data_IF_659886774794
#
_entry.id   IF_659886774794
#
_cell.length_a   1.000
_cell.length_b   1.000
_cell.length_c   1.000
_cell.angle_alpha   90.00
_cell.angle_beta   90.00
_cell.angle_gamma   90.00
#
_symmetry.space_group_name_H-M   'P 1'
#
loop_
_entity.id
_entity.type
_entity.pdbx_description
1 polymer ?
#
# COMPACT_ATOMS: atom_id res chain seq x y z
N UNK A 1 -3.82 -3.16 3.64
CA UNK A 1 -4.41 -2.17 3.27
C UNK A 1 -5.75 -2.58 2.52
N UNK A 2 -5.45 -3.34 1.41
CA UNK A 2 -6.12 -3.70 0.85
C UNK A 2 -7.54 -4.16 1.08
N UNK A 3 -7.87 -5.15 2.54
CA UNK A 3 -8.51 -5.71 3.05
C UNK A 3 -9.39 -4.05 3.98
N UNK A 4 -8.77 -2.95 4.83
CA UNK A 4 -9.46 -2.18 5.16
C UNK A 4 -9.77 -1.22 4.40
N UNK A 5 -9.58 -1.13 2.98
CA UNK A 5 -10.00 -0.29 1.93
C UNK A 5 -11.16 -1.10 0.93
N UNK A 6 -11.51 -2.35 1.54
CA UNK A 6 -12.63 -3.06 0.85
C UNK A 6 -13.94 -2.38 1.81
N UNK A 7 -14.09 -2.12 2.72
CA UNK A 7 -15.37 -1.12 3.92
C UNK A 7 -15.90 0.10 2.49
N UNK A 8 -14.70 0.74 2.37
CA UNK A 8 -14.69 1.85 1.81
C UNK A 8 -15.40 1.67 -0.13
N UNK A 9 -14.70 0.98 -0.20
CA UNK A 9 -15.52 0.50 -1.41
C UNK A 9 -17.49 0.33 -1.76
N UNK A 10 -17.68 -0.78 -0.40
CA UNK A 10 -19.35 -0.91 -0.43
C UNK A 10 -19.47 0.33 0.28
N UNK A 11 -19.32 1.31 1.12
CA UNK A 11 -19.81 2.50 1.33
C UNK A 11 -20.02 3.41 0.59
N UNK A 12 -18.58 3.92 -0.51
CA UNK A 12 -18.91 4.61 -1.98
C UNK A 12 -19.81 4.04 -2.52
N UNK A 13 -19.80 2.93 -2.69
CA UNK A 13 -20.48 2.07 -4.14
C UNK A 13 -22.46 2.25 -3.29
N UNK A 14 -22.35 2.32 -2.45
CA UNK A 14 -23.98 2.51 -2.15
C UNK A 14 -24.11 4.02 -1.62
N UNK A 15 -23.26 4.33 -1.40
CA UNK A 15 -23.35 6.26 -1.64
C UNK A 15 -23.72 6.68 -2.49
N UNK A 16 -22.78 6.27 -3.24
CA UNK A 16 -23.16 6.80 -4.85
C UNK A 16 -24.43 6.24 -5.53
N UNK A 17 -24.43 5.22 -5.54
CA UNK A 17 -26.06 4.66 -6.37
C UNK A 17 -27.12 4.97 -5.37
N UNK A 18 -27.14 5.63 -4.10
CA UNK A 18 -28.21 6.48 -3.50
C UNK A 18 -28.07 7.81 -3.96
N UNK A 19 -27.38 8.39 -4.73
CA UNK A 19 -26.24 9.58 -5.38
C UNK A 19 -26.25 10.78 -3.90
N UNK A 20 -25.57 9.97 -2.95
CA UNK A 20 -25.25 11.41 -1.95
C UNK A 20 -23.88 11.26 -1.80
N UNK A 21 -23.58 12.08 -3.03
CA UNK A 21 -22.20 12.33 -3.13
C UNK A 21 -21.28 12.99 -2.30
N UNK A 22 -21.99 13.95 -1.31
CA UNK A 22 -21.39 14.24 -0.27
C UNK A 22 -20.62 13.14 1.07
N UNK A 23 -21.32 12.19 1.19
CA UNK A 23 -20.86 11.11 1.70
C UNK A 23 -19.96 10.43 1.29
N UNK A 24 -19.67 10.62 0.10
CA UNK A 24 -18.40 9.73 -0.79
C UNK A 24 -17.19 10.64 0.28
N UNK A 25 -17.19 11.98 -0.16
CA UNK A 25 -16.02 12.34 0.77
C UNK A 25 -15.63 11.91 2.04
N UNK A 26 -16.66 12.07 2.68
CA UNK A 26 -16.22 11.81 4.34
C UNK A 26 -16.18 10.51 4.27
N UNK A 27 -16.43 9.75 3.94
CA UNK A 27 -16.33 8.33 4.04
C UNK A 27 -14.65 7.70 3.26
N UNK A 28 -14.27 8.41 2.09
CA UNK A 28 -12.80 8.72 1.67
C UNK A 28 -12.10 9.66 2.78
N UNK A 29 -12.28 10.48 3.63
CA UNK A 29 -11.52 11.11 4.72
C UNK A 29 -11.19 10.32 5.64
N UNK A 30 -12.62 9.69 6.12
CA UNK A 30 -12.47 8.46 7.23
C UNK A 30 -11.34 7.80 7.01
N UNK A 31 -11.28 6.46 5.82
CA UNK A 31 -10.75 5.53 5.15
C UNK A 31 -9.17 5.86 5.25
N UNK A 32 -8.81 6.82 5.06
CA UNK A 32 -7.89 8.11 5.03
C UNK A 32 -6.88 7.48 6.68
N UNK A 33 -7.69 8.45 7.36
CA UNK A 33 -7.11 8.52 9.05
C UNK A 33 -7.30 7.21 9.41
N UNK A 34 -8.36 6.29 9.24
CA UNK A 34 -7.95 4.91 9.80
C UNK A 34 -6.51 4.35 8.75
N UNK A 35 -6.66 4.13 8.04
CA UNK A 35 -5.42 3.99 6.96
C UNK A 35 -3.69 4.53 7.35
N UNK A 36 -4.07 5.72 8.03
CA UNK A 36 -2.57 6.21 8.54
C UNK A 36 -2.40 5.84 9.70
N UNK A 37 -3.48 5.72 10.80
CA UNK A 37 -3.35 5.21 12.13
C UNK A 37 -3.07 3.68 12.12
N UNK A 38 -3.56 2.55 11.24
CA UNK A 38 -3.10 1.43 10.88
C UNK A 38 -1.69 1.21 10.77
N UNK A 39 -1.26 2.20 9.43
CA UNK A 39 0.11 2.44 8.91
C UNK A 39 1.24 2.88 10.14
N UNK A 40 1.17 3.66 10.80
CA UNK A 40 1.41 3.91 11.65
C UNK A 40 2.00 2.55 12.83
N UNK A 41 1.12 2.13 13.30
CA UNK A 41 1.16 0.73 14.25
C UNK A 41 2.14 -0.32 13.29
N UNK A 42 1.63 -0.26 12.35
CA UNK A 42 2.63 -1.44 11.85
C UNK A 42 4.09 -1.18 11.50
N UNK A 43 3.82 -0.01 11.07
CA UNK A 43 5.54 0.61 11.09
C UNK A 43 6.40 0.86 12.20
N UNK A 44 5.37 0.64 13.70
CA UNK A 44 6.28 0.74 15.22
C UNK A 44 6.43 -1.02 14.60
N UNK A 45 5.89 -2.25 14.46
CA UNK A 45 6.24 -3.31 14.41
C UNK A 45 7.29 -3.58 13.57
N UNK A 46 6.95 -3.05 12.66
CA UNK A 46 8.55 -3.27 11.57
C UNK A 46 10.06 -2.68 12.05
N UNK A 47 9.99 -1.58 12.99
CA UNK A 47 10.89 -1.24 13.56
C UNK A 47 11.46 -2.44 14.64
N UNK A 48 10.89 -3.45 15.11
CA UNK A 48 11.23 -4.51 15.86
C UNK A 48 11.45 -6.01 14.83
N UNK A 49 11.57 -5.79 13.85
CA UNK A 49 11.09 -6.79 12.93
C UNK A 49 12.75 -7.55 13.19
N UNK A 50 13.81 -7.01 13.42
CA UNK A 50 15.10 -7.52 14.23
C UNK A 50 14.87 -9.09 15.30
N UNK A 51 14.77 -8.38 16.12
CA UNK A 51 14.28 -8.91 17.73
C UNK A 51 13.35 -10.01 17.02
N UNK A 52 12.34 -9.66 16.85
CA UNK A 52 11.02 -10.87 16.27
C UNK A 52 11.69 -11.82 15.50
N UNK A 53 12.31 -11.56 14.64
CA UNK A 53 13.06 -12.75 13.93
C UNK A 53 13.93 -13.33 14.42
N UNK A 54 15.02 -12.44 15.30
CA UNK A 54 16.03 -13.60 16.60
C UNK A 54 15.08 -14.01 17.18
N UNK A 55 14.17 -13.86 18.25
CA UNK A 55 13.09 -15.06 18.45
C UNK A 55 12.96 -15.95 17.92
N UNK A 56 13.02 -16.02 16.48
CA UNK A 56 12.45 -17.47 16.05
C UNK A 56 14.01 -18.01 15.70
N UNK A 57 15.10 -17.34 16.22
CA UNK A 57 16.35 -18.69 15.72
C UNK A 57 16.85 -17.95 14.63
N UNK A 58 16.25 -17.05 13.95
CA UNK A 58 16.83 -16.52 12.52
C UNK A 58 17.93 -16.25 12.38
N UNK A 59 19.03 -16.59 11.21
CA UNK A 59 20.35 -15.90 11.20
C UNK A 59 20.29 -14.77 11.33
N UNK A 60 21.27 -14.19 11.76
CA UNK A 60 21.25 -12.77 12.72
C UNK A 60 21.60 -11.89 11.22
N UNK A 61 22.26 -12.30 10.56
CA UNK A 61 22.81 -11.18 9.31
C UNK A 61 20.84 -11.33 8.22
N UNK A 62 20.84 -12.85 8.06
CA UNK A 62 18.94 -12.03 7.77
C UNK A 62 18.56 -11.70 7.88
N UNK A 63 17.87 -11.47 9.13
CA UNK A 63 17.16 -10.72 10.00
C UNK A 63 17.84 -8.95 9.92
N UNK A 64 18.99 -8.66 10.40
CA UNK A 64 19.34 -7.61 10.06
C UNK A 64 19.29 -7.21 8.77
N UNK A 65 19.40 -7.89 7.46
CA UNK A 65 19.19 -7.13 6.46
C UNK A 65 17.45 -6.96 5.99
N UNK A 66 16.69 -7.87 6.57
CA UNK A 66 15.12 -8.29 6.51
C UNK A 66 14.83 -6.65 7.40
N UNK A 67 15.45 -6.23 8.68
CA UNK A 67 15.41 -5.30 9.46
C UNK A 67 15.17 -4.25 8.80
N UNK A 68 16.65 -3.79 7.86
CA UNK A 68 16.91 -2.72 6.99
C UNK A 68 15.61 -2.48 5.73
N UNK A 69 15.48 -3.36 5.37
CA UNK A 69 14.80 -3.03 4.28
C UNK A 69 12.81 -2.94 4.52
N UNK A 70 12.98 -3.76 6.00
CA UNK A 70 11.26 -3.15 6.61
C UNK A 70 11.53 -1.27 6.71
N UNK A 71 12.59 -1.16 7.24
CA UNK A 71 13.33 0.33 7.67
C UNK A 71 12.69 1.55 6.00
N UNK A 72 13.37 0.82 5.06
CA UNK A 72 13.24 1.91 4.12
C UNK A 72 11.83 1.63 3.42
N UNK A 73 11.10 0.59 3.66
CA UNK A 73 10.01 0.19 3.18
C UNK A 73 8.96 0.32 3.75
N UNK A 74 8.97 1.22 4.94
CA UNK A 74 7.77 2.08 5.76
C UNK A 74 7.36 3.20 5.44
N UNK A 75 8.08 3.94 4.53
CA UNK A 75 7.00 5.01 3.55
C UNK A 75 6.27 4.66 3.03
N UNK A 76 6.85 3.84 2.01
CA UNK A 76 6.23 3.10 0.60
C UNK A 76 4.59 2.73 1.48
N UNK A 77 4.63 2.02 2.50
CA UNK A 77 3.30 1.52 3.51
C UNK A 77 2.17 2.27 2.98
N UNK A 78 3.09 3.90 4.25
CA UNK A 78 1.92 5.23 3.45
C UNK A 78 1.25 5.15 2.47
N UNK A 79 2.34 5.81 1.37
CA UNK A 79 1.89 5.62 0.23
C UNK A 79 0.38 4.65 -0.14
N UNK A 80 1.20 3.61 -0.46
CA UNK A 80 0.63 2.52 -0.48
C UNK A 80 -1.06 2.41 -0.08
N UNK A 81 -0.92 2.54 1.43
CA UNK A 81 -2.86 2.88 1.92
C UNK A 81 -3.59 3.62 1.64
N UNK A 82 -3.05 5.27 1.68
CA UNK A 82 -3.62 6.61 0.74
C UNK A 82 -4.01 6.32 -0.64
N UNK A 83 -2.87 5.67 -1.64
CA UNK A 83 -3.35 5.20 -2.52
C UNK A 83 -5.03 4.27 -2.92
N UNK A 84 -4.28 2.87 -1.91
CA UNK A 84 -5.95 2.04 -2.15
C UNK A 84 -7.10 2.39 -1.99
N UNK A 85 -7.12 3.27 -1.10
CA UNK A 85 -8.41 4.33 -0.74
C UNK A 85 -8.70 5.67 -2.16
N UNK A 86 -7.93 5.91 -2.53
CA UNK A 86 -8.30 7.24 -3.89
C UNK A 86 -8.52 5.69 -4.79
N UNK A 87 -7.88 4.65 -5.17
CA UNK A 87 -8.75 3.89 -6.17
C UNK A 87 -9.94 3.69 -5.57
N UNK A 88 -10.15 2.48 -4.40
CA UNK A 88 -11.66 1.97 -4.40
C UNK A 88 -12.32 3.19 -4.36
N UNK A 89 -12.13 4.68 -4.37
CA UNK A 89 -13.04 5.85 -4.39
C UNK A 89 -13.65 6.23 -5.62
N UNK A 90 -12.23 6.08 -6.83
CA UNK A 90 -12.80 6.21 -8.14
C UNK A 90 -13.24 5.37 -8.51
N UNK A 91 -12.85 4.09 -8.48
CA UNK A 91 -13.45 2.89 -8.96
C UNK A 91 -14.56 2.63 -8.68
N UNK A 92 -15.66 3.01 -7.48
CA UNK A 92 -16.80 3.27 -7.22
C UNK A 92 -17.57 3.69 -7.97
N UNK A 93 -16.92 5.08 -8.18
CA UNK A 93 -17.52 6.37 -9.78
C UNK A 93 -17.38 5.73 -10.80
N UNK A 94 -16.88 4.71 -11.17
CA UNK A 94 -16.65 4.36 -12.44
C UNK A 94 -15.86 5.30 -13.68
N UNK A 95 -14.65 5.84 -12.08
CA UNK A 95 -13.61 6.22 -12.83
C UNK A 95 -12.21 5.87 -13.01
N UNK A 96 -12.53 5.05 -13.85
CA UNK A 96 -11.23 4.12 -14.16
C UNK A 96 -10.43 4.13 -15.02
N UNK A 97 -10.62 4.67 -15.98
CA UNK A 97 -9.63 5.17 -17.45
C UNK A 97 -8.02 5.75 -16.82
N UNK A 98 -8.48 6.62 -15.86
CA UNK A 98 -7.08 7.56 -15.87
C UNK A 98 -6.46 6.36 -14.95
N UNK A 99 -7.04 6.40 -13.87
CA UNK A 99 -6.39 4.72 -13.19
C UNK A 99 -5.70 3.69 -13.77
N UNK A 100 -6.00 3.09 -14.97
CA UNK A 100 -5.06 2.27 -15.95
C UNK A 100 -4.61 2.80 -16.76
N UNK A 101 -4.14 3.82 -17.07
CA UNK A 101 -3.22 4.75 -17.61
C UNK A 101 -2.14 5.78 -16.55
N UNK A 102 -2.35 5.46 -15.32
CA UNK A 102 -1.33 6.20 -14.63
C UNK A 102 -0.23 5.19 -14.39
N UNK A 103 -1.11 3.79 -14.48
CA UNK A 103 -0.36 2.38 -13.47
C UNK A 103 0.37 1.36 -14.74
N UNK A 104 0.81 2.13 -15.99
CA UNK A 104 1.53 1.79 -17.01
C UNK A 104 3.00 2.12 -16.67
N UNK A 105 2.91 3.51 -16.00
CA UNK A 105 4.00 3.87 -14.99
C UNK A 105 5.17 3.35 -13.92
N UNK A 106 4.58 2.36 -13.43
CA UNK A 106 4.83 1.82 -12.31
C UNK A 106 5.44 0.69 -12.91
N UNK A 107 4.19 0.38 -13.77
CA UNK A 107 4.25 -1.37 -14.65
C UNK A 107 6.26 -1.12 -15.59
N UNK A 108 6.22 -0.20 -16.33
CA UNK A 108 7.10 -0.09 -16.94
C UNK A 108 8.63 0.13 -16.10
N UNK A 109 8.52 1.15 -15.33
CA UNK A 109 9.85 1.29 -13.69
C UNK A 109 10.13 -0.33 -13.83
N UNK A 110 9.21 -0.83 -13.11
CA UNK A 110 9.49 -2.18 -12.32
C UNK A 110 9.90 -3.44 -13.92
N UNK A 111 9.32 -3.69 -14.63
CA UNK A 111 9.89 -3.88 -15.70
C UNK A 111 11.05 -4.37 -15.93
N UNK A 112 11.84 -2.52 -16.24
CA UNK A 112 12.95 -1.58 -16.26
C UNK A 112 13.80 -2.09 -15.31
N UNK A 113 13.81 -2.58 -13.64
CA UNK A 113 14.16 -2.10 -12.73
C UNK A 113 14.27 -3.84 -12.61
N UNK A 114 13.43 -4.75 -13.08
CA UNK A 114 13.47 -6.20 -12.88
C UNK A 114 14.60 -6.15 -13.66
N UNK A 115 14.61 -6.17 -15.31
CA UNK A 115 15.49 -6.29 -16.48
C UNK A 115 17.08 -6.18 -15.75
N UNK A 116 17.24 -4.48 -15.30
CA UNK A 116 18.26 -4.36 -15.17
C UNK A 116 19.26 -5.51 -13.72
N UNK A 117 18.04 -5.40 -13.03
CA UNK A 117 18.55 -6.26 -11.50
C UNK A 117 18.96 -7.52 -11.97
N UNK A 118 18.18 -8.58 -12.64
CA UNK A 118 18.35 -9.96 -13.25
C UNK A 118 19.78 -10.25 -14.23
N UNK A 119 20.27 -9.23 -15.11
CA UNK A 119 20.67 -9.17 -16.46
C UNK A 119 22.19 -8.49 -15.79
N UNK A 120 22.21 -7.27 -15.56
CA UNK A 120 23.23 -5.89 -15.61
C UNK A 120 23.47 -6.54 -13.66
N UNK A 121 23.41 -6.50 -12.79
CA UNK A 121 23.56 -6.43 -11.74
C UNK A 121 24.31 -7.72 -10.93
N UNK A 122 23.68 -8.88 -11.67
CA UNK A 122 24.53 -10.03 -11.16
C UNK A 122 23.48 -10.71 -9.84
N UNK A 123 22.85 -9.89 -9.78
CA UNK A 123 22.09 -10.77 -8.40
C UNK A 123 20.52 -11.60 -8.91
N UNK A 124 20.89 -12.03 -10.16
CA UNK A 124 19.69 -12.36 -10.42
C UNK A 124 19.66 -14.22 -10.58
#
# INVERSE_FOLDING_TARGET
MTGLSGALETLCGQGFGAKTYRMLGIHLQSSCIVSFVFTVLISIFWFFTESILGLIRQDPSISKQASLYMKYQAPGLLAYGFLQNILRFCQTQSIVTPLVIFSFVPLLINIGIAYVLVYLSGLG
#
